data_IF_058384946072
#
_entry.id   IF_058384946072
#
_cell.length_a   1.000
_cell.length_b   1.000
_cell.length_c   1.000
_cell.angle_alpha   90.00
_cell.angle_beta   90.00
_cell.angle_gamma   90.00
#
_symmetry.space_group_name_H-M   'P 1'
#
loop_
_entity.id
_entity.type
_entity.pdbx_description
1 polymer ?
#
# COMPACT_ATOMS: atom_id res chain seq x y z
N UNK A 1 -33.92 -20.59 -17.06
CA UNK A 1 -33.11 -21.70 -18.46
C UNK A 1 -31.91 -21.33 -18.74
N UNK A 2 -31.29 -22.95 -18.48
CA UNK A 2 -29.73 -23.06 -18.79
C UNK A 2 -29.53 -22.77 -20.08
N UNK A 3 -28.93 -21.76 -20.46
CA UNK A 3 -28.10 -21.49 -21.55
C UNK A 3 -27.16 -21.83 -22.09
N UNK A 4 -25.94 -22.90 -21.32
CA UNK A 4 -25.05 -23.29 -21.83
C UNK A 4 -24.67 -24.35 -20.50
N UNK A 5 -23.47 -24.87 -21.00
CA UNK A 5 -22.81 -25.52 -19.65
C UNK A 5 -21.21 -25.55 -20.32
N UNK A 6 -20.31 -25.78 -19.37
CA UNK A 6 -18.66 -25.78 -19.78
C UNK A 6 -18.73 -26.85 -18.81
N UNK A 7 -17.36 -28.01 -19.23
CA UNK A 7 -16.81 -28.77 -18.82
C UNK A 7 -15.08 -28.23 -18.34
N UNK A 8 -14.57 -28.35 -17.44
CA UNK A 8 -13.35 -28.25 -17.15
C UNK A 8 -12.46 -29.59 -16.09
N UNK A 9 -11.52 -29.75 -16.39
CA UNK A 9 -10.81 -30.94 -15.15
C UNK A 9 -10.17 -29.93 -14.21
N UNK A 10 -10.49 -30.37 -12.59
CA UNK A 10 -9.47 -29.96 -12.30
C UNK A 10 -8.75 -30.70 -11.14
N UNK A 11 -7.61 -30.26 -11.54
CA UNK A 11 -6.34 -31.50 -10.33
C UNK A 11 -6.59 -31.15 -9.56
N UNK A 12 -6.18 -31.71 -8.25
CA UNK A 12 -5.88 -31.04 -6.98
C UNK A 12 -4.58 -31.99 -6.39
N UNK A 13 -3.58 -30.47 -6.30
CA UNK A 13 -2.20 -31.12 -5.60
C UNK A 13 -2.50 -31.15 -4.17
N UNK A 14 -2.45 -32.50 -3.38
CA UNK A 14 -2.34 -32.33 -1.73
C UNK A 14 -1.78 -32.08 -0.87
N UNK A 15 -1.20 -30.42 -1.18
CA UNK A 15 -0.45 -29.89 -0.80
C UNK A 15 -0.46 -27.96 -0.45
N UNK A 16 -0.63 -27.80 0.73
CA UNK A 16 -0.97 -26.38 0.95
C UNK A 16 0.40 -25.37 1.16
N UNK A 17 -0.01 -24.60 0.06
CA UNK A 17 0.74 -23.53 0.24
C UNK A 17 1.25 -22.88 1.46
N UNK A 18 2.36 -22.37 1.80
CA UNK A 18 2.62 -21.35 2.61
C UNK A 18 1.89 -20.04 2.83
N UNK A 19 1.84 -19.83 3.96
CA UNK A 19 1.35 -18.66 4.58
C UNK A 19 1.91 -17.56 3.81
N UNK A 20 1.82 -16.48 3.78
CA UNK A 20 2.14 -15.13 2.48
C UNK A 20 3.07 -14.51 3.43
N UNK A 21 4.34 -14.36 3.33
CA UNK A 21 5.52 -13.73 3.49
C UNK A 21 5.49 -12.29 3.56
N UNK A 22 5.13 -11.83 2.19
CA UNK A 22 5.11 -10.80 1.51
C UNK A 22 4.26 -9.89 2.48
N UNK A 23 4.76 -8.70 2.59
CA UNK A 23 3.90 -7.56 3.26
C UNK A 23 3.94 -6.83 2.00
N UNK A 24 2.28 -6.46 1.83
CA UNK A 24 1.55 -6.34 0.96
C UNK A 24 0.36 -4.95 1.43
N UNK A 25 0.90 -3.67 0.96
CA UNK A 25 -0.24 -2.62 1.03
C UNK A 25 -1.15 -2.09 -0.28
N UNK A 26 -2.19 -2.35 -0.45
CA UNK A 26 -2.70 -1.46 -1.46
C UNK A 26 -3.64 -0.20 -0.57
N UNK A 27 -2.84 1.00 -0.83
CA UNK A 27 -3.40 2.11 -0.31
C UNK A 27 -5.07 2.29 0.15
N UNK A 28 -5.45 2.11 1.12
CA UNK A 28 -6.56 2.40 1.25
C UNK A 28 -7.44 3.71 1.72
N UNK A 29 -8.57 4.10 1.19
CA UNK A 29 -8.52 5.45 0.90
C UNK A 29 -10.06 5.61 2.10
N UNK A 30 -10.03 5.59 3.04
CA UNK A 30 -11.37 5.51 4.28
C UNK A 30 -12.22 6.87 3.58
N UNK A 31 -12.52 7.62 3.20
CA UNK A 31 -12.56 9.50 2.77
C UNK A 31 -13.20 8.94 1.51
N UNK A 32 -13.17 7.85 0.24
CA UNK A 32 -13.63 7.56 -0.93
C UNK A 32 -14.27 7.12 -0.75
N UNK A 33 -14.73 6.25 0.21
CA UNK A 33 -16.13 5.35 0.51
C UNK A 33 -16.86 6.18 1.24
N UNK A 34 -16.45 7.00 2.36
CA UNK A 34 -17.83 8.32 2.90
C UNK A 34 -17.89 8.89 1.59
N UNK A 35 -17.84 9.40 1.18
CA UNK A 35 -18.00 10.52 -0.22
C UNK A 35 -18.90 9.64 -1.32
N UNK A 36 -18.24 8.79 -1.54
CA UNK A 36 -19.06 7.73 -2.49
C UNK A 36 -20.52 7.49 -2.10
N UNK A 37 -20.20 6.91 -1.11
CA UNK A 37 -21.62 6.15 -0.27
C UNK A 37 -22.63 7.63 0.21
N UNK A 38 -22.27 8.51 0.09
CA UNK A 38 -22.73 9.80 0.97
C UNK A 38 -23.03 9.82 2.83
N UNK A 39 -21.93 8.55 2.75
CA UNK A 39 -22.03 8.34 4.72
C UNK A 39 -21.14 9.60 5.16
N UNK A 40 -21.59 10.18 6.49
CA UNK A 40 -21.08 10.58 7.80
C UNK A 40 -19.90 10.06 7.95
N UNK A 41 -18.84 10.65 7.56
CA UNK A 41 -17.33 9.90 7.93
C UNK A 41 -17.47 9.59 9.85
N UNK A 42 -17.21 7.83 10.28
CA UNK A 42 -17.22 7.16 11.19
C UNK A 42 -18.54 7.17 11.81
N UNK A 43 -19.54 7.64 11.02
CA UNK A 43 -21.17 6.83 11.13
C UNK A 43 -21.22 5.40 10.75
N UNK A 44 -21.96 4.52 12.05
CA UNK A 44 -22.37 3.63 11.20
C UNK A 44 -22.16 2.66 10.20
N UNK A 45 -22.91 3.50 9.13
CA UNK A 45 -22.79 2.95 8.01
C UNK A 45 -21.98 3.33 7.37
N UNK A 46 -20.67 4.37 7.58
CA UNK A 46 -19.51 4.25 6.84
C UNK A 46 -18.85 3.17 7.82
N UNK A 47 -18.38 2.77 9.25
CA UNK A 47 -18.05 1.71 9.81
C UNK A 47 -17.95 0.52 8.89
N UNK A 48 -19.03 0.23 8.47
CA UNK A 48 -19.95 -1.00 8.36
C UNK A 48 -18.76 -1.38 6.69
N UNK A 49 -19.48 -0.15 5.68
CA UNK A 49 -18.83 -0.48 4.49
C UNK A 49 -16.82 -0.61 4.57
N UNK A 50 -16.35 0.49 5.78
CA UNK A 50 -15.04 -0.09 5.69
C UNK A 50 -14.52 -1.51 5.98
N UNK A 51 -15.16 -1.97 6.88
CA UNK A 51 -15.12 -3.30 7.42
C UNK A 51 -15.29 -4.35 6.22
N UNK A 52 -16.12 -4.29 5.10
CA UNK A 52 -16.55 -4.54 3.85
C UNK A 52 -15.59 -4.72 3.25
N UNK A 53 -14.82 -3.26 2.66
CA UNK A 53 -13.71 -2.79 1.82
C UNK A 53 -12.15 -3.52 2.43
N UNK A 54 -11.94 -3.30 3.72
CA UNK A 54 -10.97 -3.87 4.34
C UNK A 54 -10.56 -5.43 4.32
N UNK A 55 -12.17 -6.50 4.26
CA UNK A 55 -12.43 -8.16 3.73
C UNK A 55 -11.73 -8.05 2.45
N UNK A 56 -12.65 -7.17 1.44
CA UNK A 56 -11.98 -7.46 0.22
C UNK A 56 -10.50 -7.39 -0.20
N UNK A 57 -9.90 -5.89 0.88
CA UNK A 57 -8.71 -5.70 0.49
C UNK A 57 -7.73 -7.13 1.15
N UNK A 58 -8.09 -7.44 2.03
CA UNK A 58 -7.47 -9.46 2.61
C UNK A 58 -7.51 -10.18 1.79
N UNK A 59 -8.83 -10.14 1.52
CA UNK A 59 -9.01 -11.37 0.66
C UNK A 59 -8.00 -11.30 -0.96
N UNK A 60 -7.51 -9.97 -1.23
CA UNK A 60 -6.70 -9.72 -2.47
C UNK A 60 -5.25 -9.67 -1.78
N UNK A 61 -5.22 -10.19 -0.60
CA UNK A 61 -3.55 -10.52 0.09
C UNK A 61 -2.72 -8.86 0.45
N UNK A 62 -3.94 -7.54 0.60
CA UNK A 62 -3.43 -6.78 1.51
C UNK A 62 -3.63 -7.79 2.83
N UNK A 63 -1.96 -7.14 3.61
CA UNK A 63 -2.17 -7.65 5.31
C UNK A 63 -1.39 -6.30 5.66
N UNK A 64 -1.23 -4.84 5.14
CA UNK A 64 -0.41 -3.96 5.88
C UNK A 64 -1.47 -3.01 5.09
N UNK A 65 -2.04 -2.03 6.22
CA UNK A 65 -3.50 -1.74 5.95
C UNK A 65 -3.39 0.03 6.31
N UNK A 66 -3.51 0.54 5.43
CA UNK A 66 -3.22 2.68 5.41
C UNK A 66 -4.26 2.65 6.75
N UNK A 67 -3.60 3.13 7.76
CA UNK A 67 -3.81 3.72 8.67
C UNK A 67 -3.98 5.27 9.23
N UNK A 68 -5.16 5.86 8.85
CA UNK A 68 -5.29 7.39 9.00
C UNK A 68 -5.45 7.96 10.05
N UNK A 69 -4.31 8.28 10.71
CA UNK A 69 -3.73 8.78 12.04
C UNK A 69 -4.49 10.27 12.23
N UNK A 70 -4.17 10.93 11.05
CA UNK A 70 -4.67 12.21 10.11
C UNK A 70 -5.08 12.31 9.20
N UNK A 71 -5.97 12.96 8.53
CA UNK A 71 -6.07 13.13 7.00
C UNK A 71 -5.17 12.82 5.58
N UNK A 72 -4.67 11.35 5.26
CA UNK A 72 -3.78 11.67 4.47
C UNK A 72 -3.65 12.31 3.08
N UNK A 73 -2.19 13.14 3.54
CA UNK A 73 -1.86 14.10 2.23
C UNK A 73 -1.74 13.26 0.91
N UNK A 74 -1.89 12.31 0.98
CA UNK A 74 -1.69 11.37 -0.49
C UNK A 74 -2.60 12.24 -1.78
N UNK A 75 -2.23 12.05 -3.21
CA UNK A 75 -2.42 12.73 -4.59
C UNK A 75 -3.67 14.33 -4.00
N UNK A 76 -2.93 14.96 -3.26
CA UNK A 76 -3.91 15.95 -2.76
C UNK A 76 -3.38 17.37 -3.60
N UNK A 77 -4.40 17.92 -3.72
CA UNK A 77 -3.28 19.11 -4.55
C UNK A 77 -3.21 20.23 -4.09
N UNK A 78 -1.31 20.45 -4.05
CA UNK A 78 -0.71 21.57 -2.96
C UNK A 78 -1.71 22.39 -3.04
N UNK A 79 -2.00 23.56 -1.61
CA UNK A 79 -2.87 23.96 -1.23
C UNK A 79 -4.47 23.71 -1.04
N UNK A 80 -4.99 22.38 -1.85
CA UNK A 80 -5.73 21.94 -1.64
C UNK A 80 -6.82 20.64 -0.33
N UNK A 81 -7.45 20.49 -0.10
CA UNK A 81 -8.16 19.73 0.77
C UNK A 81 -9.05 18.80 0.53
N UNK A 82 -8.62 17.27 1.27
CA UNK A 82 -9.62 15.98 0.94
C UNK A 82 -10.50 15.91 2.19
N UNK A 83 -11.25 15.25 1.93
CA UNK A 83 -12.52 15.10 3.36
C UNK A 83 -12.21 14.66 4.18
N UNK A 84 -11.91 15.05 5.79
CA UNK A 84 -11.62 15.03 6.72
C UNK A 84 -12.18 13.33 7.31
N UNK A 85 -10.78 12.29 7.43
CA UNK A 85 -10.55 11.45 8.14
C UNK A 85 -9.48 11.03 8.64
N UNK A 86 -9.78 11.09 10.11
CA UNK A 86 -8.71 11.11 11.14
C UNK A 86 -9.06 10.59 12.15
N UNK A 87 -8.15 9.52 12.23
CA UNK A 87 -8.78 8.23 13.41
C UNK A 87 -8.21 8.87 14.93
N UNK A 88 -7.78 9.86 15.31
CA UNK A 88 -7.04 10.64 16.29
C UNK A 88 -7.82 11.98 16.12
N UNK A 89 -8.75 11.83 17.53
CA UNK A 89 -9.41 12.80 17.77
C UNK A 89 -8.13 14.33 18.96
N UNK A 90 -8.37 15.30 18.57
CA UNK A 90 -7.46 16.92 19.09
C UNK A 90 -8.38 17.39 19.44
N UNK A 91 -8.46 17.50 21.30
CA UNK A 91 -8.15 18.76 21.68
C UNK A 91 -6.99 20.12 21.58
N UNK A 92 -7.51 20.92 21.31
CA UNK A 92 -6.11 22.51 21.52
C UNK A 92 -6.53 23.31 22.61
N UNK A 93 -5.84 23.69 23.47
CA UNK A 93 -5.90 24.78 24.19
C UNK A 93 -4.42 25.61 24.36
N UNK A 94 -4.44 26.79 23.62
CA UNK A 94 -3.47 27.20 23.95
C UNK A 94 -2.31 26.40 23.09
N UNK A 95 -1.39 26.26 22.95
CA UNK A 95 0.13 25.63 23.27
C UNK A 95 -0.25 24.09 23.56
N UNK A 96 -1.19 23.27 24.05
CA UNK A 96 -1.13 22.08 24.43
C UNK A 96 -2.80 21.69 23.66
N UNK A 97 -1.82 20.00 23.48
CA UNK A 97 -2.58 19.37 23.04
C UNK A 97 -3.11 18.03 23.84
N UNK A 98 -4.58 17.70 23.66
CA UNK A 98 -5.24 15.61 24.16
C UNK A 98 -5.45 15.66 23.23
N UNK A 99 -5.16 14.27 23.48
CA UNK A 99 -5.24 12.89 21.94
C UNK A 99 -6.58 11.84 22.62
N UNK A 100 -7.98 12.01 21.50
CA UNK A 100 -8.10 10.75 21.81
C UNK A 100 -7.91 9.80 21.16
N UNK A 101 -7.45 8.62 21.24
CA UNK A 101 -7.40 7.41 20.34
C UNK A 101 -8.91 6.29 20.53
N UNK A 102 -9.67 6.82 20.77
CA UNK A 102 -10.79 6.15 20.35
C UNK A 102 -11.40 4.92 19.47
N UNK A 103 -10.70 5.82 18.06
CA UNK A 103 -11.66 5.52 16.98
C UNK A 103 -10.40 4.84 16.51
N UNK A 104 -9.24 5.13 16.83
CA UNK A 104 -8.43 4.07 16.33
C UNK A 104 -8.56 2.81 17.01
N UNK A 105 -8.30 2.44 18.20
CA UNK A 105 -8.62 1.37 18.73
C UNK A 105 -9.99 0.36 18.36
N UNK A 106 -11.07 1.01 17.84
CA UNK A 106 -11.98 0.86 16.85
C UNK A 106 -11.58 0.48 15.48
N UNK A 107 -10.45 1.09 14.86
CA UNK A 107 -10.36 0.49 13.43
C UNK A 107 -9.43 -0.75 14.01
N UNK A 108 -8.41 -0.59 14.43
CA UNK A 108 -7.54 -1.72 14.77
C UNK A 108 -8.24 -3.13 15.46
N UNK A 109 -9.48 -2.81 16.49
CA UNK A 109 -10.36 -3.92 16.52
C UNK A 109 -10.99 -4.36 14.87
N UNK A 110 -11.59 -3.77 14.49
CA UNK A 110 -11.95 -3.86 13.04
C UNK A 110 -11.05 -4.67 11.88
N UNK A 111 -9.96 -3.84 11.80
CA UNK A 111 -8.94 -4.56 10.78
C UNK A 111 -8.08 -5.85 11.93
N UNK A 112 -7.95 -6.29 12.76
CA UNK A 112 -7.91 -7.74 13.26
C UNK A 112 -9.04 -8.86 12.82
N UNK A 113 -9.96 -8.36 13.17
CA UNK A 113 -11.35 -9.29 12.49
C UNK A 113 -11.01 -9.73 10.95
N UNK A 114 -10.74 -8.45 10.46
CA UNK A 114 -10.78 -8.87 8.80
C UNK A 114 -9.71 -9.38 8.18
N UNK A 115 -8.11 -9.86 9.64
CA UNK A 115 -7.34 -10.95 9.45
C UNK A 115 -5.99 -9.67 8.97
N UNK A 116 -6.38 -8.63 8.92
CA UNK A 116 -5.12 -8.02 8.49
C UNK A 116 -4.02 -7.27 9.53
N UNK A 117 -2.61 -8.02 9.41
CA UNK A 117 -1.33 -8.28 10.05
C UNK A 117 -0.35 -6.86 10.77
N UNK A 118 -0.45 -6.19 9.40
CA UNK A 118 0.42 -4.76 9.85
C UNK A 118 -0.55 -3.31 9.85
N UNK A 119 -0.37 -2.26 10.48
CA UNK A 119 -0.88 -0.76 10.67
C UNK A 119 0.50 -0.11 9.88
N UNK A 120 -0.08 0.82 8.48
CA UNK A 120 0.99 1.60 7.57
C UNK A 120 -0.11 3.03 8.39
N UNK A 121 1.40 3.93 9.30
CA UNK A 121 0.67 4.89 9.64
C UNK A 121 0.45 5.86 8.89
N UNK A 122 -0.80 6.46 8.33
CA UNK A 122 0.10 7.39 7.26
C UNK A 122 0.69 8.87 8.14
N UNK A 123 0.63 9.10 6.25
CA UNK A 123 2.17 10.47 6.25
C UNK A 123 1.91 11.26 7.40
N UNK A 124 3.27 12.07 8.05
CA UNK A 124 3.00 12.61 9.01
C UNK A 124 3.21 14.19 8.00
N UNK A 125 3.78 14.18 7.13
CA UNK A 125 4.51 15.49 6.03
C UNK A 125 3.21 15.04 4.66
N UNK A 126 3.33 15.98 4.22
CA UNK A 126 2.93 16.28 2.70
C UNK A 126 4.10 15.29 1.87
N UNK A 127 3.24 14.74 1.06
CA UNK A 127 3.83 14.37 -0.49
C UNK A 127 5.27 15.21 -1.32
N UNK A 128 6.05 14.71 -1.62
CA UNK A 128 6.45 15.19 -2.58
C UNK A 128 7.94 16.22 -1.99
N UNK A 129 8.64 15.84 -0.57
CA UNK A 129 9.43 15.85 0.09
C UNK A 129 9.05 16.77 1.51
N UNK A 130 7.95 16.25 1.54
CA UNK A 130 7.68 16.60 3.60
C UNK A 130 7.75 18.06 4.13
N UNK A 131 7.43 19.28 3.00
CA UNK A 131 7.56 20.23 3.28
C UNK A 131 6.57 21.20 4.29
N UNK A 132 5.46 20.41 3.99
CA UNK A 132 4.10 20.71 4.38
C UNK A 132 3.42 20.10 5.68
N UNK A 133 2.49 20.25 6.57
CA UNK A 133 1.78 19.51 7.40
C UNK A 133 0.19 18.43 6.42
N UNK A 134 0.34 17.49 7.12
CA UNK A 134 -1.14 17.00 6.59
C UNK A 134 -2.21 17.84 7.38
N UNK A 135 -3.86 17.68 6.66
CA UNK A 135 -5.03 18.56 7.52
C UNK A 135 -4.86 17.44 8.49
N UNK A 136 -5.10 17.85 9.48
CA UNK A 136 -5.52 18.09 10.81
C UNK A 136 -6.49 19.11 11.44
N UNK A 137 -7.54 18.60 12.13
CA UNK A 137 -8.46 19.20 12.56
C UNK A 137 -8.48 18.90 14.50
N UNK A 138 -9.11 19.72 15.12
CA UNK A 138 -8.80 19.74 16.32
C UNK A 138 -9.86 20.73 17.03
N UNK A 139 -10.45 20.52 18.29
CA UNK A 139 -11.42 21.10 18.83
C UNK A 139 -10.72 22.33 19.72
N UNK A 140 -11.24 23.19 19.24
CA UNK A 140 -10.56 24.65 19.83
C UNK A 140 -11.66 25.56 20.31
N UNK A 141 -11.95 26.02 21.94
CA UNK A 141 -12.74 26.06 22.10
C UNK A 141 -14.31 25.68 21.95
N UNK A 142 -14.29 24.39 22.32
CA UNK A 142 -15.69 23.73 21.87
C UNK A 142 -16.16 23.30 20.04
N UNK A 143 -15.18 24.20 19.22
CA UNK A 143 -15.54 24.19 17.87
C UNK A 143 -14.38 23.24 17.17
N UNK A 144 -14.89 22.83 16.07
CA UNK A 144 -13.85 21.66 14.93
C UNK A 144 -13.36 23.20 14.06
N UNK A 145 -12.14 22.74 14.42
CA UNK A 145 -11.28 23.56 13.82
C UNK A 145 -10.02 22.99 13.04
N UNK A 146 -9.82 23.33 11.46
CA UNK A 146 -8.25 23.02 10.79
C UNK A 146 -7.68 23.52 12.02
N UNK A 147 -6.30 23.23 12.08
CA UNK A 147 -5.19 23.82 12.78
C UNK A 147 -3.40 23.39 12.66
N UNK A 148 -4.01 22.32 11.27
CA UNK A 148 -2.68 22.62 10.12
C UNK A 148 -3.27 22.34 9.06
N UNK A 149 -2.14 22.59 7.90
CA UNK A 149 -2.25 22.01 6.52
C UNK A 149 -1.24 22.38 5.66
N UNK A 150 -1.51 22.58 4.35
CA UNK A 150 -0.70 22.89 3.03
C UNK A 150 -0.09 24.43 3.69
N UNK A 151 -0.42 25.47 4.52
CA UNK A 151 0.07 26.40 4.66
C UNK A 151 1.12 26.54 5.80
N UNK A 152 1.19 25.15 6.52
CA UNK A 152 2.06 25.18 7.88
C UNK A 152 3.15 24.22 7.32
N UNK A 153 4.39 24.91 7.40
CA UNK A 153 5.81 24.61 7.33
C UNK A 153 5.98 22.94 8.44
N UNK A 154 6.18 22.20 7.96
CA UNK A 154 6.46 20.50 8.64
C UNK A 154 7.64 21.17 9.11
N UNK A 155 8.65 21.85 9.63
CA UNK A 155 10.03 21.99 10.11
C UNK A 155 9.38 23.33 11.10
N UNK A 156 8.02 23.77 10.78
CA UNK A 156 7.64 25.12 12.06
C UNK A 156 7.56 24.52 13.20
N UNK A 157 7.83 25.40 14.55
CA UNK A 157 7.80 25.04 15.75
C UNK A 157 6.81 24.69 15.88
N UNK A 158 5.39 25.31 15.75
CA UNK A 158 3.76 25.01 16.00
C UNK A 158 3.70 23.18 15.67
N UNK A 159 4.23 22.76 14.55
CA UNK A 159 4.06 21.16 13.92
C UNK A 159 4.93 20.64 14.91
N UNK A 160 6.37 21.26 15.45
CA UNK A 160 7.45 20.40 16.22
C UNK A 160 6.76 20.19 17.62
N UNK A 161 6.10 21.19 18.25
CA UNK A 161 5.28 20.79 19.41
C UNK A 161 4.32 20.37 19.58
N UNK A 162 3.33 19.87 18.21
CA UNK A 162 2.14 19.68 18.34
C UNK A 162 2.71 17.88 18.14
N UNK A 163 3.95 17.62 17.56
CA UNK A 163 4.23 16.30 17.33
C UNK A 163 5.59 15.82 18.36
N UNK A 164 5.98 16.43 19.25
CA UNK A 164 6.42 16.47 20.49
C UNK A 164 5.57 15.80 21.13
N UNK A 165 4.49 16.29 21.37
CA UNK A 165 3.28 16.15 22.26
C UNK A 165 2.40 14.76 21.72
N UNK A 166 2.27 14.92 20.48
CA UNK A 166 1.62 13.80 19.96
C UNK A 166 2.10 12.31 20.12
N UNK A 167 3.76 12.15 19.19
CA UNK A 167 4.39 10.98 18.80
C UNK A 167 4.98 10.11 20.23
N UNK A 168 4.48 10.27 21.67
CA UNK A 168 4.85 9.58 22.95
C UNK A 168 3.89 9.21 23.48
N UNK A 169 2.71 9.84 23.21
CA UNK A 169 1.40 9.42 23.49
C UNK A 169 0.84 8.39 22.35
N UNK A 170 1.27 8.37 21.28
CA UNK A 170 0.53 7.48 20.52
C UNK A 170 1.69 5.82 20.44
N UNK A 171 2.92 6.10 20.77
CA UNK A 171 3.98 5.39 21.10
C UNK A 171 3.42 4.60 22.46
N UNK A 172 3.24 5.06 23.44
CA UNK A 172 2.73 4.38 24.02
C UNK A 172 1.16 3.53 24.43
N UNK A 173 0.47 4.07 23.51
CA UNK A 173 -1.12 3.52 22.95
C UNK A 173 -0.50 2.57 22.22
N UNK A 174 0.27 2.20 21.27
CA UNK A 174 0.44 1.35 20.53
C UNK A 174 0.99 0.03 21.37
N UNK A 175 2.10 0.37 22.09
CA UNK A 175 2.73 -0.21 22.91
C UNK A 175 1.80 -0.97 24.32
N UNK A 176 0.93 -0.38 24.31
CA UNK A 176 -0.26 -0.82 25.32
C UNK A 176 -0.95 -1.73 24.95
N UNK A 177 -1.35 -1.54 23.50
CA UNK A 177 -1.79 -2.87 22.47
C UNK A 177 -1.54 -3.23 21.97
N UNK A 178 -0.30 -3.59 22.45
CA UNK A 178 0.72 -4.73 21.84
C UNK A 178 0.79 -4.88 20.21
N UNK A 179 0.45 -3.61 19.73
CA UNK A 179 0.69 -3.53 18.35
C UNK A 179 2.21 -3.11 17.86
N UNK A 180 2.74 -2.30 18.57
CA UNK A 180 3.71 -1.45 18.10
C UNK A 180 5.10 -1.87 16.92
N UNK A 181 5.02 -3.55 17.32
CA UNK A 181 6.19 -4.49 16.21
C UNK A 181 4.89 -4.58 14.89
N UNK A 182 3.75 -4.19 14.77
CA UNK A 182 2.90 -4.67 13.56
C UNK A 182 2.94 -3.15 13.05
N UNK A 183 3.65 -1.60 13.62
CA UNK A 183 3.20 -0.42 12.83
C UNK A 183 4.62 -0.28 12.10
N UNK A 184 4.06 0.17 10.42
CA UNK A 184 5.38 1.01 9.68
C UNK A 184 4.61 2.81 9.44
N UNK A 185 5.77 3.26 9.55
CA UNK A 185 5.58 4.57 10.15
C UNK A 185 6.37 4.90 8.08
N UNK A 186 5.77 6.52 8.16
CA UNK A 186 6.40 6.98 6.58
C UNK A 186 7.25 8.54 6.88
N UNK A 187 7.42 9.07 6.31
CA UNK A 187 7.82 10.95 7.04
C UNK A 187 7.51 10.80 5.70
N UNK A 188 7.82 11.15 4.14
CA UNK A 188 6.84 11.67 2.68
C UNK A 188 6.68 10.79 2.06
N UNK A 189 6.07 11.16 0.44
CA UNK A 189 6.01 10.23 -0.17
C UNK A 189 6.55 11.30 -1.68
N UNK A 190 7.19 9.70 -2.06
CA UNK A 190 7.89 10.42 -3.88
C UNK A 190 8.85 11.75 -3.60
N UNK A 191 9.92 11.66 -2.79
CA UNK A 191 10.79 13.02 -2.41
C UNK A 191 11.81 12.34 -3.99
N UNK A 192 11.79 13.66 -4.46
CA UNK A 192 13.07 13.75 -5.42
C UNK A 192 14.09 14.15 -4.87
N UNK A 193 15.12 14.25 -5.19
CA UNK A 193 16.47 14.55 -4.77
C UNK A 193 16.68 16.14 -4.24
N UNK A 194 15.82 16.98 -4.91
CA UNK A 194 16.08 18.40 -4.71
C UNK A 194 15.35 18.53 -3.10
N UNK A 195 14.46 17.39 -2.46
CA UNK A 195 13.80 17.30 -1.47
C UNK A 195 14.34 16.51 -0.57
N UNK A 196 15.86 16.61 -0.78
CA UNK A 196 16.56 15.97 0.19
C UNK A 196 16.95 16.15 1.81
N UNK A 197 17.35 18.07 1.77
CA UNK A 197 16.75 18.78 3.11
C UNK A 197 15.84 18.89 3.53
N UNK A 198 14.53 19.30 3.42
CA UNK A 198 13.39 19.29 4.14
C UNK A 198 12.82 17.86 4.42
N UNK A 199 12.90 16.82 3.79
CA UNK A 199 12.96 15.34 4.10
C UNK A 199 13.89 15.14 5.68
N UNK A 200 15.03 15.61 5.10
CA UNK A 200 16.06 14.95 6.25
C UNK A 200 15.68 16.01 7.73
N UNK A 201 15.40 17.07 7.29
CA UNK A 201 14.76 17.70 8.49
C UNK A 201 13.47 17.10 9.14
N UNK A 202 12.12 16.52 8.40
CA UNK A 202 10.87 16.27 8.72
C UNK A 202 11.56 15.04 9.10
N UNK A 203 12.47 13.86 8.86
CA UNK A 203 12.89 12.34 9.18
C UNK A 203 13.19 12.46 10.93
N UNK A 204 14.61 13.55 10.77
CA UNK A 204 14.83 14.04 12.17
C UNK A 204 13.74 13.77 12.97
N UNK A 205 12.85 14.89 12.91
CA UNK A 205 11.85 14.85 14.20
C UNK A 205 11.37 13.82 14.48
N UNK A 206 10.57 13.03 13.44
CA UNK A 206 9.91 11.52 14.03
C UNK A 206 10.91 10.37 14.24
N UNK A 207 12.35 10.17 13.52
CA UNK A 207 13.18 8.93 14.22
C UNK A 207 13.47 10.10 15.65
N UNK A 208 13.27 10.87 16.30
CA UNK A 208 13.82 11.28 17.64
C UNK A 208 12.80 10.31 18.41
N UNK A 209 11.31 10.44 17.88
CA UNK A 209 10.18 9.85 18.88
C UNK A 209 9.65 8.49 18.27
N UNK A 210 10.02 7.82 17.34
CA UNK A 210 9.37 6.97 17.00
C UNK A 210 11.21 5.93 16.79
N UNK A 211 12.00 5.23 17.40
CA UNK A 211 13.16 4.58 17.79
C UNK A 211 12.54 3.33 18.20
N UNK A 212 12.52 2.42 17.26
CA UNK A 212 12.60 1.19 17.32
C UNK A 212 11.10 0.42 16.10
N UNK A 213 11.17 1.76 15.76
CA UNK A 213 9.63 1.81 14.30
C UNK A 213 10.14 1.45 13.09
N UNK A 214 9.49 0.79 12.20
CA UNK A 214 10.41 0.54 10.94
C UNK A 214 9.38 1.84 9.84
N UNK A 215 10.44 2.58 9.30
CA UNK A 215 10.21 3.65 8.15
C UNK A 215 10.05 2.89 6.94
N UNK A 216 8.99 3.04 6.49
CA UNK A 216 8.97 2.67 4.85
C UNK A 216 8.45 3.87 4.33
N UNK A 217 9.40 4.38 2.62
CA UNK A 217 8.82 5.14 2.34
C UNK A 217 9.25 4.95 0.32
N UNK A 218 8.02 5.51 -0.21
CA UNK A 218 7.94 5.39 -1.99
C UNK A 218 9.00 5.97 -2.26
N UNK A 219 10.10 5.82 -2.58
CA UNK A 219 11.57 6.76 -3.17
C UNK A 219 11.91 5.76 -3.97
N UNK A 220 12.76 6.43 -5.41
CA UNK A 220 13.58 5.55 -6.21
C UNK A 220 14.59 5.94 -6.56
N UNK A 221 15.43 7.00 -5.01
CA UNK A 221 16.83 7.36 -5.32
C UNK A 221 17.47 6.63 -4.24
N UNK A 222 18.54 6.13 -4.47
CA UNK A 222 19.15 5.72 -3.70
C UNK A 222 20.07 6.17 -2.58
N UNK A 223 20.40 7.75 -2.60
CA UNK A 223 20.74 8.58 -1.21
C UNK A 223 20.15 8.57 -0.64
N UNK A 224 18.83 8.38 -0.59
CA UNK A 224 18.28 8.47 1.07
C UNK A 224 18.25 6.67 1.92
N UNK A 225 18.37 6.08 1.40
CA UNK A 225 18.94 4.81 1.65
C UNK A 225 20.28 5.26 2.40
N UNK A 226 21.40 5.75 1.48
CA UNK A 226 22.95 5.78 1.85
C UNK A 226 22.91 6.90 2.97
N UNK A 227 22.16 7.77 3.23
CA UNK A 227 22.08 8.44 4.37
C UNK A 227 21.72 8.51 5.29
N UNK A 228 21.21 6.56 5.49
CA UNK A 228 20.30 5.90 6.67
C UNK A 228 18.95 6.98 6.84
N UNK A 229 18.33 7.36 6.25
CA UNK A 229 17.22 8.10 5.73
C UNK A 229 15.52 7.30 6.56
N UNK A 230 16.02 6.63 5.40
CA UNK A 230 14.84 5.67 5.07
C UNK A 230 15.89 4.21 4.97
N UNK A 231 15.09 3.19 6.27
CA UNK A 231 15.91 2.13 6.32
C UNK A 231 15.23 0.84 5.32
N UNK A 232 13.68 1.13 4.92
CA UNK A 232 13.39 0.19 3.48
C UNK A 232 12.46 0.70 3.12
N UNK A 233 13.28 1.32 2.52
CA UNK A 233 13.00 1.82 0.65
C UNK A 233 12.08 1.03 0.06
N UNK A 234 11.08 1.52 -0.80
CA UNK A 234 10.62 1.14 -1.59
C UNK A 234 10.62 1.74 -3.17
N UNK A 235 11.80 1.56 -3.51
CA UNK A 235 11.58 2.03 -5.04
C UNK A 235 10.92 1.51 -6.13
N UNK A 236 10.22 2.60 -7.02
CA UNK A 236 9.59 1.81 -8.06
C UNK A 236 10.46 0.81 -8.95
N UNK A 237 9.40 -0.06 -9.78
CA UNK A 237 9.48 -1.54 -10.33
C UNK A 237 10.85 -1.13 -11.02
N UNK A 238 10.57 -0.17 -11.77
CA UNK A 238 11.80 0.15 -13.26
C UNK A 238 12.88 1.45 -12.71
N UNK A 239 13.03 1.36 -11.04
CA UNK A 239 14.42 1.80 -10.58
C UNK A 239 14.80 1.31 -9.36
N UNK A 240 14.89 -0.16 -9.71
CA UNK A 240 14.73 -1.17 -8.36
C UNK A 240 16.23 -1.44 -8.36
N UNK A 241 17.22 -1.70 -9.49
CA UNK A 241 18.76 -1.62 -9.93
C UNK A 241 19.35 -1.51 -8.66
N UNK A 242 19.87 -0.49 -8.78
CA UNK A 242 20.39 0.39 -7.82
C UNK A 242 19.97 -0.24 -6.12
N UNK A 243 19.47 -0.15 -5.96
CA UNK A 243 18.86 -0.84 -4.56
C UNK A 243 19.19 -2.40 -4.23
N UNK A 244 19.01 -2.90 -5.63
CA UNK A 244 19.68 -4.92 -5.49
C UNK A 244 20.93 -4.79 -5.81
N UNK A 245 21.23 -3.97 -6.51
CA UNK A 245 23.39 -3.90 -6.76
C UNK A 245 23.93 -3.70 -5.25
N UNK A 246 23.18 -3.04 -4.20
CA UNK A 246 23.86 -2.15 -3.22
C UNK A 246 23.61 -3.32 -2.11
N UNK A 247 22.83 -4.35 -2.10
CA UNK A 247 22.56 -5.36 -1.62
C UNK A 247 21.66 -4.90 -0.23
N UNK A 248 20.39 -4.07 -0.62
CA UNK A 248 19.13 -3.55 0.64
C UNK A 248 18.64 -4.68 1.02
N UNK A 249 18.30 -5.10 2.27
CA UNK A 249 18.01 -6.34 2.86
C UNK A 249 16.32 -6.00 3.00
N UNK A 250 15.79 -7.10 2.85
CA UNK A 250 13.88 -6.93 2.92
C UNK A 250 13.85 -5.44 1.73
N UNK A 251 14.28 -5.61 0.82
CA UNK A 251 13.92 -4.31 -0.01
C UNK A 251 12.34 -5.24 -0.47
N UNK A 252 11.90 -3.34 -1.00
CA UNK A 252 10.36 -3.96 -1.38
C UNK A 252 10.24 -3.06 -2.65
N UNK A 253 9.01 -3.36 -3.44
CA UNK A 253 8.99 -2.59 -4.80
C UNK A 253 7.40 -2.09 -4.90
N UNK A 254 7.40 -1.04 -5.64
CA UNK A 254 5.76 -0.34 -6.09
C UNK A 254 5.69 -0.27 -7.33
N UNK A 255 4.66 0.10 -8.14
CA UNK A 255 4.18 0.50 -9.63
C UNK A 255 3.09 1.83 -9.38
N UNK A 256 3.24 2.24 -9.99
CA UNK A 256 1.61 3.25 -10.01
C UNK A 256 1.76 3.65 -11.37
N UNK A 257 1.16 4.99 -12.04
CA UNK A 257 0.82 5.48 -13.14
C UNK A 257 2.14 5.72 -14.17
N UNK A 258 3.29 5.56 -13.44
CA UNK A 258 4.73 5.72 -14.33
C UNK A 258 4.77 4.48 -14.59
N UNK A 259 5.17 3.35 -14.27
CA UNK A 259 5.53 2.23 -14.50
C UNK A 259 4.88 1.48 -15.51
N UNK A 260 4.70 1.83 -17.09
CA UNK A 260 3.38 1.12 -18.07
C UNK A 260 4.07 0.57 -19.15
N UNK A 261 5.20 0.75 -19.47
CA UNK A 261 5.82 0.04 -21.01
C UNK A 261 6.97 -0.86 -20.90
N UNK A 262 8.29 -0.89 -20.11
CA UNK A 262 8.91 -2.55 -20.09
C UNK A 262 8.48 -2.89 -18.76
N UNK A 263 8.04 -2.72 -17.85
CA UNK A 263 7.21 -3.39 -16.47
C UNK A 263 6.15 -3.63 -16.10
N UNK A 264 6.05 -4.50 -15.15
CA UNK A 264 4.86 -5.21 -15.14
C UNK A 264 3.97 -4.34 -14.40
N UNK A 265 2.50 -3.94 -14.74
CA UNK A 265 1.53 -3.59 -14.11
C UNK A 265 0.04 -3.85 -14.13
N UNK A 266 -0.91 -3.25 -14.09
CA UNK A 266 -2.69 -3.76 -13.38
C UNK A 266 -3.73 -3.11 -14.07
N UNK A 267 -2.97 -1.99 -15.48
CA UNK A 267 -3.95 -1.16 -16.18
C UNK A 267 -4.92 -1.81 -17.02
N UNK A 268 -6.02 -1.20 -17.59
CA UNK A 268 -6.87 -1.63 -18.37
C UNK A 268 -6.66 -2.40 -19.61
N UNK A 269 -5.63 -1.31 -20.10
CA UNK A 269 -5.18 -1.64 -21.48
C UNK A 269 -3.90 -2.81 -21.41
N UNK A 270 -3.42 -3.54 -20.31
CA UNK A 270 -3.10 -4.69 -20.37
C UNK A 270 -3.10 -5.50 -20.30
N UNK A 271 -2.22 -7.01 -20.99
CA UNK A 271 -2.78 -7.78 -20.93
C UNK A 271 -2.84 -8.76 -19.41
N UNK A 272 -3.42 -9.27 -18.61
CA UNK A 272 -3.35 -10.12 -17.29
C UNK A 272 -2.21 -10.69 -17.52
N UNK A 273 -1.75 -11.33 -18.00
CA UNK A 273 -0.15 -11.91 -18.11
C UNK A 273 0.45 -10.86 -17.12
N UNK A 274 0.65 -9.59 -17.83
CA UNK A 274 1.57 -8.35 -17.04
C UNK A 274 1.61 -7.89 -15.59
N UNK A 275 0.16 -8.04 -15.26
CA UNK A 275 -0.38 -8.18 -13.66
C UNK A 275 0.03 -9.35 -13.05
N UNK A 276 0.09 -10.58 -13.78
CA UNK A 276 0.60 -11.58 -12.54
C UNK A 276 1.80 -12.26 -12.77
N UNK A 277 2.50 -11.62 -13.74
CA UNK A 277 3.92 -12.13 -13.84
C UNK A 277 4.91 -11.71 -12.80
N UNK A 278 4.14 -10.24 -12.01
CA UNK A 278 4.75 -9.51 -10.54
C UNK A 278 4.90 -11.05 -9.88
N UNK A 279 4.07 -11.84 -9.56
CA UNK A 279 4.24 -12.84 -8.58
C UNK A 279 6.11 -13.81 -9.26
N UNK A 280 5.77 -13.83 -9.91
CA UNK A 280 7.37 -14.78 -10.31
C UNK A 280 8.56 -13.56 -9.78
N UNK A 281 8.50 -12.38 -10.44
CA UNK A 281 9.13 -10.95 -10.27
C UNK A 281 9.84 -10.96 -8.37
N UNK A 282 8.42 -10.77 -7.88
CA UNK A 282 8.82 -10.75 -6.29
C UNK A 282 9.31 -11.81 -5.84
N UNK A 283 9.31 -12.98 -6.21
CA UNK A 283 9.89 -14.28 -6.15
C UNK A 283 11.57 -14.33 -6.64
N UNK A 284 11.39 -13.78 -7.21
CA UNK A 284 13.09 -13.92 -8.37
C UNK A 284 13.85 -12.89 -7.59
N UNK A 285 13.45 -11.67 -7.10
CA UNK A 285 14.16 -10.61 -6.35
C UNK A 285 14.29 -11.07 -4.96
N UNK A 286 13.58 -11.82 -4.42
CA UNK A 286 13.39 -11.99 -2.79
C UNK A 286 12.59 -10.95 -2.19
N UNK A 287 11.41 -10.06 -2.77
CA UNK A 287 11.57 -9.09 -2.40
C UNK A 287 10.56 -9.61 -0.96
N UNK A 288 10.61 -8.54 -0.16
CA UNK A 288 10.03 -8.41 1.64
C UNK A 288 8.58 -7.72 1.87
N UNK A 289 8.40 -6.53 0.23
CA UNK A 289 7.51 -5.94 0.28
C UNK A 289 6.76 -5.94 -0.65
N UNK A 290 5.68 -5.28 -1.36
CA UNK A 290 5.16 -4.74 -2.55
C UNK A 290 4.27 -3.70 -1.98
N UNK A 291 3.84 -2.34 -2.59
CA UNK A 291 2.78 -1.42 -2.05
C UNK A 291 2.10 -0.89 -3.84
N UNK A 292 0.96 -0.55 -3.52
CA UNK A 292 0.46 0.36 -4.75
C UNK A 292 -0.28 1.58 -3.79
N UNK A 293 -0.16 2.44 -4.60
CA UNK A 293 -0.90 3.67 -3.82
C UNK A 293 -2.46 3.91 -3.61
N UNK A 294 -3.30 2.71 -4.24
CA UNK A 294 -4.38 2.80 -4.29
C UNK A 294 -5.33 1.80 -4.88
N UNK A 295 -6.04 1.34 -3.83
CA UNK A 295 -6.83 0.05 -3.69
C UNK A 295 -8.50 0.65 -3.87
N UNK A 296 -8.99 1.51 -3.33
CA UNK A 296 -9.84 2.01 -3.87
C UNK A 296 -10.38 3.83 -3.78
N UNK A 297 -9.21 4.20 -4.99
CA UNK A 297 -9.20 6.01 -5.21
C UNK A 297 -9.72 6.33 -6.08
N UNK A 298 -11.34 7.12 -5.27
CA UNK A 298 -12.30 7.95 -6.18
C UNK A 298 -12.84 8.93 -6.20
N UNK A 299 -11.22 9.95 -6.60
CA UNK A 299 -11.44 11.24 -6.88
C UNK A 299 -10.54 11.19 -7.99
N UNK A 300 -10.60 12.19 -8.38
CA UNK A 300 -9.35 12.66 -9.83
C UNK A 300 -8.51 13.20 -9.30
N UNK A 301 -7.24 13.38 -10.32
CA UNK A 301 -5.92 13.47 -9.51
C UNK A 301 -5.95 14.70 -8.85
N UNK A 302 -5.51 14.49 -8.36
CA UNK A 302 -4.97 15.75 -6.87
C UNK A 302 -6.40 15.92 -6.05
N UNK A 303 -7.14 14.87 -5.69
CA UNK A 303 -8.47 14.89 -5.22
C UNK A 303 -9.20 16.05 -5.11
N UNK A 304 -9.29 16.80 -6.57
CA UNK A 304 -10.38 18.18 -7.10
C UNK A 304 -11.65 18.09 -6.99
N UNK A 305 -11.89 16.71 -7.25
CA UNK A 305 -13.58 16.46 -7.02
C UNK A 305 -13.46 14.80 -7.15
N UNK A 306 -14.33 13.90 -6.48
CA UNK A 306 -15.24 13.03 -6.28
C UNK A 306 -15.74 12.29 -8.03
N UNK A 307 -15.31 11.33 -8.53
CA UNK A 307 -15.51 10.35 -9.37
C UNK A 307 -16.43 9.30 -9.40
N UNK A 308 -16.82 8.91 -9.92
CA UNK A 308 -17.68 7.24 -10.15
C UNK A 308 -16.99 6.48 -11.19
N UNK A 309 -16.45 5.40 -10.31
CA UNK A 309 -15.28 4.67 -10.77
C UNK A 309 -16.05 3.56 -12.32
N UNK A 310 -17.06 3.59 -12.06
CA UNK A 310 -18.23 2.72 -13.54
C UNK A 310 -18.37 3.43 -14.85
N UNK A 311 -18.01 4.99 -14.38
CA UNK A 311 -17.73 5.63 -15.44
C UNK A 311 -16.62 6.31 -16.18
N UNK A 312 -15.99 6.75 -15.21
CA UNK A 312 -14.31 7.62 -15.23
C UNK A 312 -13.64 6.65 -14.34
N UNK A 313 -12.48 5.94 -15.26
CA UNK A 313 -11.87 5.00 -14.46
C UNK A 313 -10.05 5.44 -15.01
N UNK A 314 -10.11 7.07 -15.39
CA UNK A 314 -8.53 7.28 -15.39
C UNK A 314 -8.52 8.90 -14.64
N UNK A 315 -9.03 8.69 -13.57
CA UNK A 315 -8.73 9.81 -12.29
C UNK A 315 -9.03 11.62 -13.15
N UNK A 316 -9.86 11.69 -14.40
CA UNK A 316 -9.85 12.68 -14.67
C UNK A 316 -8.77 12.99 -15.86
N UNK A 317 -8.63 12.02 -16.89
CA UNK A 317 -7.83 11.85 -17.63
C UNK A 317 -6.65 12.45 -17.14
N UNK A 318 -6.23 11.98 -16.27
CA UNK A 318 -4.48 11.99 -15.76
C UNK A 318 -3.47 10.90 -15.82
N UNK A 319 -4.65 9.64 -15.03
CA UNK A 319 -3.82 8.27 -15.29
C UNK A 319 -4.02 7.30 -16.02
N UNK A 320 -3.65 6.22 -16.40
CA UNK A 320 -4.12 5.51 -16.73
C UNK A 320 -5.15 4.23 -16.39
N UNK A 321 -5.94 4.01 -17.68
CA UNK A 321 -7.23 3.59 -16.92
C UNK A 321 -7.35 2.39 -15.84
N UNK A 322 -8.12 2.51 -14.53
CA UNK A 322 -8.01 1.45 -13.81
C UNK A 322 -6.66 1.63 -12.70
N UNK A 323 -5.50 2.33 -12.97
CA UNK A 323 -4.55 2.66 -12.16
C UNK A 323 -5.18 2.87 -10.40
N UNK A 324 -6.31 3.77 -10.64
CA UNK A 324 -6.69 4.67 -9.27
C UNK A 324 -7.13 3.79 -8.13
N UNK A 325 -8.00 2.63 -8.84
CA UNK A 325 -8.87 1.50 -7.46
C UNK A 325 -8.33 0.12 -8.91
N UNK A 326 -8.28 -1.05 -7.66
CA UNK A 326 -8.66 -2.39 -7.67
C UNK A 326 -9.78 -2.82 -7.88
N UNK A 327 -11.05 -2.10 -7.09
CA UNK A 327 -12.71 -2.32 -6.62
C UNK A 327 -13.63 -1.31 -6.47
N UNK A 328 -14.45 -1.91 -7.08
CA UNK A 328 -15.62 -1.13 -7.51
C UNK A 328 -16.52 -0.76 -6.44
N UNK A 329 -17.03 0.60 -6.19
CA UNK A 329 -18.22 0.91 -4.82
C UNK A 329 -19.45 0.34 -5.13
N UNK A 330 -20.04 -1.42 -5.30
CA UNK A 330 -21.54 -1.66 -5.39
C UNK A 330 -22.35 -1.18 -4.29
N UNK A 331 -23.37 -1.72 -4.36
CA UNK A 331 -24.50 -1.05 -3.93
C UNK A 331 -24.39 -1.50 -2.32
N UNK A 332 -23.97 -3.13 -2.37
CA UNK A 332 -23.86 -3.66 -0.93
C UNK A 332 -22.58 -4.02 -0.93
N UNK A 333 -21.58 -3.21 -1.19
CA UNK A 333 -19.84 -3.21 -0.96
C UNK A 333 -19.10 -2.93 -1.88
N UNK A 334 -17.82 -3.87 -1.95
CA UNK A 334 -17.11 -3.55 -2.77
C UNK A 334 -17.36 -4.69 -4.28
N UNK A 335 -17.53 -4.55 -5.45
CA UNK A 335 -17.00 -5.63 -6.44
C UNK A 335 -15.65 -5.39 -6.65
N UNK A 336 -15.33 -6.59 -6.79
CA UNK A 336 -13.93 -7.11 -7.38
C UNK A 336 -13.83 -7.23 -8.80
N UNK A 337 -12.43 -6.27 -9.13
CA UNK A 337 -12.43 -6.42 -10.74
C UNK A 337 -11.11 -7.98 -10.89
N UNK A 338 -11.83 -8.39 -12.19
CA UNK A 338 -10.71 -9.34 -11.94
C UNK A 338 -9.33 -9.21 -12.37
N UNK A 339 -8.75 -8.25 -12.55
CA UNK A 339 -7.47 -7.75 -12.18
C UNK A 339 -7.03 -7.98 -10.84
N UNK A 340 -7.75 -7.44 -9.76
CA UNK A 340 -7.77 -8.28 -8.46
C UNK A 340 -7.04 -9.06 -7.88
N UNK A 341 -8.05 -10.50 -9.02
CA UNK A 341 -7.87 -11.42 -8.67
C UNK A 341 -6.91 -12.11 -9.63
N UNK A 342 -6.36 -11.55 -10.62
CA UNK A 342 -5.17 -12.43 -10.84
C UNK A 342 -4.42 -11.46 -10.43
N UNK A 343 -4.12 -10.93 -9.95
CA UNK A 343 -3.19 -10.07 -8.76
C UNK A 343 -2.81 -11.29 -7.95
N UNK A 344 -4.13 -11.84 -7.16
CA UNK A 344 -4.17 -12.48 -6.26
C UNK A 344 -3.04 -14.25 -6.62
N UNK A 345 -3.70 -14.07 -7.87
CA UNK A 345 -3.19 -15.16 -8.73
C UNK A 345 -1.48 -15.04 -8.43
N UNK A 346 -0.93 -14.16 -9.21
CA UNK A 346 0.37 -14.20 -8.88
C UNK A 346 0.84 -14.27 -7.54
N UNK A 347 0.44 -13.60 -5.97
CA UNK A 347 1.02 -13.97 -4.53
C UNK A 347 0.48 -15.24 -4.64
N UNK A 348 -0.40 -16.44 -5.14
CA UNK A 348 -0.22 -17.31 -5.33
C UNK A 348 1.00 -18.09 -6.27
N UNK A 349 1.10 -17.81 -7.10
CA UNK A 349 2.68 -18.27 -7.74
C UNK A 349 3.34 -17.96 -7.15
N UNK A 350 4.16 -16.83 -6.23
CA UNK A 350 5.11 -16.47 -5.10
C UNK A 350 5.12 -17.54 -4.83
N UNK A 351 4.12 -17.59 -3.72
CA UNK A 351 3.94 -18.80 -2.75
C UNK A 351 4.29 -20.27 -3.47
N UNK A 352 3.71 -20.21 -4.13
CA UNK A 352 3.91 -21.76 -5.13
C UNK A 352 5.76 -21.80 -5.23
N UNK A 353 6.23 -21.01 -5.71
CA UNK A 353 7.72 -21.02 -5.74
C UNK A 353 8.68 -21.06 -4.62
N UNK A 354 8.21 -20.46 -3.20
CA UNK A 354 8.34 -20.23 -2.45
C UNK A 354 8.45 -21.41 -1.65
N UNK A 355 7.36 -22.35 -1.70
CA UNK A 355 6.64 -23.66 -1.50
C UNK A 355 7.97 -24.48 -2.06
N UNK A 356 8.23 -24.69 -3.37
CA UNK A 356 8.71 -25.39 -4.35
C UNK A 356 10.70 -25.34 -3.63
N UNK A 357 10.95 -24.11 -3.95
CA UNK A 357 12.00 -23.56 -2.67
C UNK A 357 12.13 -24.21 -1.46
N UNK A 358 11.63 -24.48 -0.72
CA UNK A 358 11.93 -24.92 0.70
C UNK A 358 11.84 -26.73 -0.08
N UNK A 359 12.04 -27.52 -0.82
CA UNK A 359 11.57 -28.78 -0.95
C UNK A 359 12.51 -28.99 -2.18
N UNK A 360 13.45 -28.18 -2.70
CA UNK A 360 14.81 -28.52 -3.83
C UNK A 360 15.34 -27.34 -4.01
N UNK A 361 15.63 -26.50 -3.23
CA UNK A 361 16.60 -25.41 -2.74
C UNK A 361 16.39 -24.19 -4.00
N UNK A 362 16.99 -23.11 -3.60
CA UNK A 362 16.36 -22.13 -4.42
C UNK A 362 17.03 -22.22 -5.69
N UNK A 363 18.44 -22.61 -6.25
CA UNK A 363 19.25 -22.57 -8.06
C UNK A 363 18.09 -23.39 -8.20
N UNK A 364 17.98 -24.48 -7.80
CA UNK A 364 16.89 -25.48 -8.85
C UNK A 364 15.47 -24.92 -9.02
N UNK A 365 14.68 -23.81 -8.19
CA UNK A 365 13.55 -22.77 -8.74
C UNK A 365 13.67 -22.04 -9.16
N UNK A 366 14.60 -21.28 -9.20
CA UNK A 366 15.28 -20.73 -10.39
C UNK A 366 15.50 -21.29 -11.93
N UNK A 367 16.33 -22.21 -11.93
CA UNK A 367 16.45 -22.90 -12.98
C UNK A 367 14.95 -23.40 -13.73
N UNK A 368 14.20 -23.72 -12.59
CA UNK A 368 12.56 -24.11 -13.39
C UNK A 368 11.90 -23.22 -13.47
N UNK A 369 11.75 -21.77 -12.60
CA UNK A 369 11.23 -20.41 -12.90
C UNK A 369 11.70 -19.83 -14.36
N UNK A 370 12.72 -19.46 -14.46
CA UNK A 370 13.01 -19.21 -16.22
C UNK A 370 13.54 -19.79 -16.44
N UNK A 371 12.93 -21.55 -16.72
CA UNK A 371 13.00 -21.97 -17.81
C UNK A 371 11.86 -22.17 -19.26
N UNK A 372 12.61 -21.78 -20.14
CA UNK A 372 11.68 -21.24 -21.59
C UNK A 372 11.22 -19.67 -21.61
N UNK A 373 12.51 -19.08 -20.53
CA UNK A 373 12.60 -17.22 -20.71
C UNK A 373 13.70 -17.14 -21.78
N UNK A 374 13.49 -16.31 -22.52
CA UNK A 374 14.68 -15.99 -23.82
C UNK A 374 15.80 -15.38 -22.71
N UNK A 375 15.16 -14.96 -21.56
CA UNK A 375 16.86 -14.06 -20.38
C UNK A 375 16.19 -14.81 -19.34
N UNK A 376 17.58 -14.19 -18.01
CA UNK A 376 16.88 -14.06 -16.80
C UNK A 376 15.79 -13.37 -16.50
N UNK A 377 14.86 -13.28 -15.57
CA UNK A 377 13.90 -12.68 -15.36
C UNK A 377 14.28 -11.37 -14.36
N UNK A 378 13.94 -10.45 -14.98
CA UNK A 378 13.89 -9.09 -14.23
C UNK A 378 12.92 -7.83 -14.06
N UNK A 379 12.89 -6.85 -13.59
CA UNK A 379 11.31 -6.04 -13.77
C UNK A 379 11.06 -6.16 -15.22
N UNK A 380 12.20 -5.08 -15.99
CA UNK A 380 12.33 -5.07 -17.13
C UNK A 380 12.04 -6.12 -18.36
N UNK A 381 12.70 -7.10 -18.01
CA UNK A 381 13.10 -8.22 -18.95
C UNK A 381 12.62 -9.45 -18.53
N UNK A 382 11.41 -9.74 -19.19
CA UNK A 382 10.15 -11.12 -18.82
C UNK A 382 9.55 -11.58 -19.74
N UNK A 383 9.16 -12.91 -20.06
CA UNK A 383 8.16 -13.32 -20.98
C UNK A 383 6.72 -12.55 -20.89
N UNK A 384 5.99 -11.88 -21.48
CA UNK A 384 4.76 -11.14 -21.53
C UNK A 384 3.55 -11.87 -22.15
N UNK A 385 3.52 -13.58 -22.65
CA UNK A 385 2.82 -13.81 -22.69
C UNK A 385 2.30 -15.31 -21.96
N UNK A 386 0.61 -15.06 -21.40
CA UNK A 386 0.21 -16.48 -21.11
C UNK A 386 0.62 -17.46 -21.19
N UNK A 387 0.90 -18.13 -21.86
CA UNK A 387 1.45 -19.30 -22.35
C UNK A 387 2.50 -19.85 -21.75
N UNK A 388 3.50 -19.04 -21.52
CA UNK A 388 4.19 -19.12 -20.58
C UNK A 388 4.05 -18.92 -18.88
N UNK A 389 3.76 -18.15 -18.53
CA UNK A 389 3.12 -18.00 -17.22
C UNK A 389 2.20 -19.21 -17.08
N UNK A 390 1.44 -19.94 -17.30
CA UNK A 390 0.55 -20.79 -16.85
C UNK A 390 1.16 -22.00 -17.43
N UNK A 391 2.34 -22.02 -18.64
CA UNK A 391 3.37 -23.34 -18.63
C UNK A 391 4.06 -23.59 -17.11
N UNK A 392 4.54 -22.31 -16.49
CA UNK A 392 5.26 -22.24 -15.64
C UNK A 392 4.65 -22.86 -14.24
N UNK A 393 3.75 -22.41 -14.09
CA UNK A 393 2.71 -22.30 -12.69
C UNK A 393 2.62 -23.65 -12.84
N UNK A 394 2.27 -24.61 -14.11
CA UNK A 394 2.04 -25.85 -13.76
C UNK A 394 3.73 -27.07 -13.85
N UNK A 395 4.47 -26.55 -14.66
CA UNK A 395 5.38 -27.02 -14.22
C UNK A 395 5.57 -27.10 -12.20
N UNK A 396 5.39 -25.83 -11.86
CA UNK A 396 6.17 -25.75 -10.48
C UNK A 396 4.98 -26.91 -9.56
N UNK A 397 3.64 -26.96 -9.85
CA UNK A 397 2.81 -27.33 -9.25
C UNK A 397 3.27 -29.03 -9.30
N UNK A 398 3.48 -29.67 -10.78
CA UNK A 398 3.84 -31.12 -10.85
C UNK A 398 5.26 -31.27 -10.04
N UNK A 399 6.45 -30.06 -10.08
CA UNK A 399 7.39 -30.16 -9.38
C UNK A 399 6.87 -30.41 -7.51
N UNK A 400 6.11 -29.49 -7.27
CA UNK A 400 5.69 -29.82 -6.15
C UNK A 400 4.81 -30.79 -5.56
N UNK A 401 4.19 -31.48 -6.43
CA UNK A 401 3.43 -32.94 -6.27
C UNK A 401 4.34 -34.18 -6.47
N UNK A 402 4.97 -33.78 -6.65
CA UNK A 402 6.65 -35.10 -7.16
C UNK A 402 7.52 -35.25 -5.47
N UNK A 403 7.46 -34.18 -5.03
CA UNK A 403 8.31 -33.73 -3.76
C UNK A 403 7.94 -33.56 -2.51
N UNK A 404 6.48 -33.28 -2.61
CA UNK A 404 5.69 -33.34 -1.14
C UNK A 404 4.84 -34.53 -1.36
#
# INVERSE_FOLDING_TARGET
RLLGSERFVLEVVPVALPAQRLIHTSWFHADCIATHYGDTTWSRGHWRRLEQFVHSAVDHGVNLLLTPLFTPPLDTQVGGERPTVQLVQVKKDGDRYAFDFSRLDRWVKMADRCGVRYFEMAHLFTQWGAAHCPKIVATVNGRERKIFGWKDRAAGKQYRNFLDQFLPQLVRYLKKRGIDKRCYFHVSDEPYIDHLEAFSQAAAIVHEHLKGFSFIDALSNIEYYDRGLVRCPIPASNHIEPFVEKGVEKLWTYYCVSQWDQVANRFFCMPSARNRILGAQLYRYDLAGFLHWAFNFYFTQYSTRPLDPFVETDAGRAFPAGDAFLVYPGEDGPIDSIRGQVFREALQDQRALQLLEKLQGRDKTITLLERHASAPITMKRYPRGKAWLLAMRQRCNRRIAKLG
#
